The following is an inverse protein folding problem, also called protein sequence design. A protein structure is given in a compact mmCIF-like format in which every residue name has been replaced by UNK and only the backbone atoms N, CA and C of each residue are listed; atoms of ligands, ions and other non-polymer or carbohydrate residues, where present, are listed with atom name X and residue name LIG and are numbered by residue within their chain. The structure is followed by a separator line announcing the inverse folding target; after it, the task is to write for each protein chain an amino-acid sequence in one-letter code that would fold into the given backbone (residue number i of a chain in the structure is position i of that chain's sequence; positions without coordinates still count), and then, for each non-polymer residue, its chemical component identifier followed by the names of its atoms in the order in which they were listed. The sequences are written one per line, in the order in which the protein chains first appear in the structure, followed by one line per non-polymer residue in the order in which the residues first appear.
data_IF_476873872601
#
_entry.id   IF_476873872601
#
_cell.length_a   1.000
_cell.length_b   1.000
_cell.length_c   1.000
_cell.angle_alpha   90.00
_cell.angle_beta   90.00
_cell.angle_gamma   90.00
#
_symmetry.space_group_name_H-M   'P 1'
#
loop_
_entity.id
_entity.type
_entity.pdbx_description
1 polymer ?
#
# COMPACT_ATOMS: atom_id res chain seq x y z
N UNK A 1 -33.22 0.96 -27.72
CA UNK A 1 -31.97 1.56 -27.63
C UNK A 1 -32.10 2.50 -26.68
N UNK A 2 -31.56 2.84 -25.19
CA UNK A 2 -30.25 2.06 -24.32
C UNK A 2 -30.92 1.45 -22.98
N UNK A 3 -30.34 0.27 -22.93
CA UNK A 3 -30.34 -0.50 -21.67
C UNK A 3 -29.62 0.48 -21.03
N UNK A 4 -29.62 1.50 -20.23
CA UNK A 4 -29.60 2.15 -19.43
C UNK A 4 -28.59 0.94 -18.14
N UNK A 5 -27.00 0.80 -18.41
CA UNK A 5 -26.12 -0.24 -17.55
C UNK A 5 -26.32 0.54 -16.06
N UNK A 6 -27.15 -0.94 -15.54
CA UNK A 6 -27.08 -1.21 -13.85
C UNK A 6 -25.38 -1.55 -14.00
N UNK A 7 -24.90 -0.55 -13.29
CA UNK A 7 -24.04 -0.62 -12.61
C UNK A 7 -23.52 -1.62 -11.60
N UNK A 8 -23.38 -2.55 -11.12
CA UNK A 8 -23.36 -3.52 -10.53
C UNK A 8 -22.25 -3.10 -9.74
N UNK A 9 -21.74 -1.67 -9.27
CA UNK A 9 -20.13 -1.69 -8.99
C UNK A 9 -20.41 -2.30 -7.29
N UNK A 10 -19.56 -3.20 -7.13
CA UNK A 10 -19.43 -3.20 -5.47
C UNK A 10 -18.62 -2.33 -4.95
N UNK A 11 -19.24 -1.80 -3.87
CA UNK A 11 -18.27 -0.62 -3.44
C UNK A 11 -17.06 -1.45 -2.92
N UNK A 12 -15.43 -0.81 -2.71
CA UNK A 12 -14.57 -0.81 -2.48
C UNK A 12 -13.48 -1.32 -3.64
N UNK A 13 -14.94 -1.78 -4.95
CA UNK A 13 -13.44 -2.84 -6.17
C UNK A 13 -12.57 -2.04 -6.57
N UNK A 14 -12.53 -0.86 -6.91
CA UNK A 14 -11.57 0.24 -6.81
C UNK A 14 -10.03 0.03 -6.04
N UNK A 15 -10.85 0.65 -4.51
CA UNK A 15 -9.66 0.66 -3.55
C UNK A 15 -8.52 -1.26 -3.65
N UNK A 16 -9.64 -2.01 -3.85
CA UNK A 16 -8.97 -3.71 -3.76
C UNK A 16 -8.35 -3.72 -5.03
N UNK A 17 -8.38 -3.22 -6.27
CA UNK A 17 -7.88 -3.55 -7.29
C UNK A 17 -6.48 -2.55 -7.39
N UNK A 18 -6.55 -1.50 -6.59
CA UNK A 18 -5.28 -0.33 -6.10
C UNK A 18 -4.67 -0.96 -5.32
N UNK A 19 -5.01 -1.91 -4.48
CA UNK A 19 -4.18 -2.81 -3.88
C UNK A 19 -3.59 -3.71 -3.66
N UNK A 20 -3.58 -4.79 -4.64
CA UNK A 20 -3.38 -5.84 -5.71
C UNK A 20 -2.28 -5.09 -6.85
N UNK A 21 -2.41 -4.30 -7.21
CA UNK A 21 -1.50 -3.34 -8.35
C UNK A 21 -0.22 -3.32 -7.72
N UNK A 22 -0.89 -2.28 -6.45
CA UNK A 22 0.22 -1.58 -6.13
C UNK A 22 1.44 -2.74 -5.14
N UNK A 23 0.93 -3.48 -4.39
CA UNK A 23 1.27 -4.97 -3.88
C UNK A 23 1.95 -5.81 -5.09
N UNK A 24 1.45 -5.79 -6.27
CA UNK A 24 2.26 -6.09 -7.42
C UNK A 24 4.12 -5.10 -7.74
N UNK A 25 3.23 -3.89 -7.46
CA UNK A 25 4.46 -2.71 -8.14
C UNK A 25 5.52 -3.59 -6.86
N UNK A 26 4.96 -2.80 -5.54
CA UNK A 26 6.51 -3.46 -4.36
C UNK A 26 7.12 -4.80 -5.10
N UNK A 27 6.31 -5.47 -4.83
CA UNK A 27 7.12 -7.11 -5.52
C UNK A 27 7.99 -6.88 -6.41
N UNK A 28 7.69 -6.38 -7.20
CA UNK A 28 8.47 -6.38 -8.68
C UNK A 28 9.62 -5.39 -8.43
N UNK A 29 9.90 -4.75 -7.28
CA UNK A 29 10.95 -3.33 -6.79
C UNK A 29 11.97 -4.61 -6.07
N UNK A 30 11.29 -5.25 -5.34
CA UNK A 30 11.61 -5.96 -3.67
C UNK A 30 12.17 -7.15 -3.80
N UNK A 31 10.92 -7.93 -4.44
CA UNK A 31 11.91 -9.33 -4.64
C UNK A 31 13.15 -9.86 -5.25
N UNK A 32 13.70 -9.05 -6.11
CA UNK A 32 14.65 -9.55 -6.67
C UNK A 32 15.85 -9.32 -5.71
N UNK A 33 15.86 -8.53 -4.88
CA UNK A 33 16.72 -7.60 -3.80
C UNK A 33 17.22 -9.54 -2.80
N UNK A 34 16.29 -9.78 -2.17
CA UNK A 34 16.42 -10.62 -1.16
C UNK A 34 15.59 -11.97 -1.47
N UNK A 35 15.81 -13.34 -0.74
CA UNK A 35 14.72 -14.26 -0.74
C UNK A 35 14.31 -14.25 0.25
N UNK A 36 14.13 -13.59 1.40
CA UNK A 36 13.20 -13.32 2.48
C UNK A 36 12.62 -12.10 2.40
N UNK A 37 12.36 -11.38 1.17
CA UNK A 37 11.83 -10.26 0.85
C UNK A 37 11.03 -10.85 -0.20
N UNK A 38 11.79 -11.80 -1.24
CA UNK A 38 10.43 -12.39 -2.40
C UNK A 38 9.28 -13.19 -1.32
N UNK A 39 9.98 -13.82 -0.24
CA UNK A 39 8.85 -14.97 0.77
C UNK A 39 7.79 -14.27 1.01
N UNK A 40 8.26 -12.96 1.95
CA UNK A 40 7.65 -12.24 1.92
C UNK A 40 6.62 -11.42 1.65
N UNK A 41 6.80 -11.23 0.19
CA UNK A 41 5.95 -10.47 -0.94
C UNK A 41 4.98 -11.31 -1.11
N UNK A 42 5.24 -12.89 -1.57
CA UNK A 42 4.27 -14.16 -2.29
C UNK A 42 3.34 -14.45 -0.83
N UNK A 43 4.10 -14.34 0.23
CA UNK A 43 2.81 -14.53 1.77
C UNK A 43 2.23 -13.11 1.67
N UNK A 44 2.34 -12.02 1.48
CA UNK A 44 1.28 -10.83 1.24
C UNK A 44 0.89 -10.54 0.45
N UNK A 45 1.02 -11.05 -0.78
CA UNK A 45 0.21 -11.27 -2.13
C UNK A 45 -1.08 -12.26 -1.93
N UNK A 46 -0.60 -13.37 -1.52
CA UNK A 46 -0.99 -14.49 -0.83
C UNK A 46 -2.53 -14.02 -0.22
N UNK A 47 -1.91 -13.80 0.82
CA UNK A 47 -2.67 -12.94 1.79
C UNK A 47 -3.71 -11.68 1.96
N UNK A 48 -3.27 -10.89 1.06
CA UNK A 48 -4.28 -9.59 0.27
C UNK A 48 -5.36 -10.31 -0.69
N UNK A 49 -4.83 -11.44 -1.74
CA UNK A 49 -6.21 -12.18 -2.69
C UNK A 49 -6.72 -12.74 -1.42
N UNK A 50 -6.56 -13.62 -0.80
CA UNK A 50 -7.14 -14.25 0.15
C UNK A 50 -8.27 -13.59 0.88
N UNK A 51 -7.35 -12.42 1.75
CA UNK A 51 -8.41 -11.86 2.82
C UNK A 51 -9.49 -10.86 1.63
N UNK A 52 -8.47 -10.55 0.49
CA UNK A 52 -9.84 -9.31 0.09
C UNK A 52 -10.96 -10.20 -0.75
N UNK A 53 -10.79 -11.73 -1.08
CA UNK A 53 -11.84 -12.26 -1.97
C UNK A 53 -12.72 -12.83 -0.77
N UNK A 54 -12.39 -13.38 0.34
CA UNK A 54 -12.93 -13.71 1.42
C UNK A 54 -13.54 -12.81 2.34
N UNK A 55 -13.56 -11.63 2.72
CA UNK A 55 -13.83 -10.45 2.79
C UNK A 55 -13.23 -9.99 4.53
N UNK A 56 -12.42 -11.19 4.69
CA UNK A 56 -11.48 -10.99 6.10
C UNK A 56 -10.66 -10.12 6.66
N UNK A 57 -11.07 -9.15 7.03
CA UNK A 57 -10.11 -7.38 7.80
C UNK A 57 -8.77 -8.06 8.23
N UNK A 58 -8.62 -9.16 9.12
CA UNK A 58 -7.83 -9.70 9.46
C UNK A 58 -6.56 -10.31 8.63
N UNK A 59 -7.17 -11.24 7.71
CA UNK A 59 -6.05 -11.65 6.65
C UNK A 59 -5.71 -10.56 5.75
N UNK A 60 -6.37 -9.89 5.09
CA UNK A 60 -6.10 -8.88 4.80
C UNK A 60 -5.19 -7.73 5.14
N UNK A 61 -5.14 -7.54 6.20
CA UNK A 61 -4.13 -6.62 7.07
C UNK A 61 -2.69 -7.71 7.28
N UNK A 62 -3.01 -8.72 7.97
CA UNK A 62 -1.64 -9.49 7.82
C UNK A 62 -0.82 -9.65 6.21
N UNK A 63 -1.79 -10.05 5.68
CA UNK A 63 -1.24 -9.40 3.76
C UNK A 63 -0.29 -8.08 3.71
N UNK A 64 -1.16 -7.13 3.67
CA UNK A 64 -0.41 -5.68 3.83
C UNK A 64 0.78 -5.47 4.62
N UNK A 65 0.83 -6.02 6.20
CA UNK A 65 2.02 -6.17 6.88
C UNK A 65 2.92 -6.89 6.39
N UNK A 66 2.87 -7.80 5.88
CA UNK A 66 4.01 -8.64 5.07
C UNK A 66 4.93 -8.32 4.39
N UNK A 67 3.94 -7.58 3.10
CA UNK A 67 4.19 -6.64 2.15
C UNK A 67 5.33 -5.35 3.00
N UNK A 68 5.06 -4.54 3.88
CA UNK A 68 5.48 -4.00 4.26
C UNK A 68 7.13 -4.60 5.14
N UNK A 69 6.92 -5.83 5.72
CA UNK A 69 8.06 -6.15 6.17
C UNK A 69 8.74 -6.77 5.17
N UNK A 70 8.76 -7.07 3.88
CA UNK A 70 9.57 -7.50 2.91
C UNK A 70 10.16 -5.76 2.55
N UNK A 71 9.62 -4.77 2.47
CA UNK A 71 10.37 -3.43 2.45
C UNK A 71 11.04 -2.98 3.19
N UNK A 72 10.74 -3.55 4.55
CA UNK A 72 11.91 -3.21 5.66
C UNK A 72 13.00 -3.87 5.55
N UNK A 73 12.81 -5.33 5.33
CA UNK A 73 13.72 -6.56 4.96
C UNK A 73 14.86 -5.97 4.00
N UNK A 74 14.19 -5.03 2.85
CA UNK A 74 15.42 -4.94 2.08
C UNK A 74 16.11 -3.60 2.16
N UNK A 75 15.37 -2.58 3.01
CA UNK A 75 16.16 -1.67 3.92
C UNK A 75 17.27 -1.98 4.37
N UNK A 76 17.51 -2.87 5.13
CA UNK A 76 18.27 -3.54 6.32
C UNK A 76 19.29 -4.56 4.87
N UNK A 77 18.89 -4.98 4.13
CA UNK A 77 19.62 -5.37 2.79
C UNK A 77 20.50 -4.63 2.15
N UNK A 78 20.33 -3.01 2.34
CA UNK A 78 21.35 -2.16 2.00
C UNK A 78 21.24 -1.80 0.45
N UNK A 79 19.94 -1.76 -0.13
CA UNK A 79 19.38 -1.52 -1.09
C UNK A 79 19.98 0.37 -1.08
N UNK A 80 19.74 1.01 -2.81
CA UNK A 80 20.36 2.28 -2.80
C UNK A 80 18.84 2.89 -2.51
N UNK A 81 18.54 3.99 -1.76
CA UNK A 81 17.72 5.04 -1.32
C UNK A 81 16.23 5.01 -2.82
N UNK A 82 16.83 5.36 -3.82
CA UNK A 82 16.50 5.74 -5.44
C UNK A 82 15.44 4.15 -5.47
N UNK A 83 15.78 3.22 -5.13
CA UNK A 83 14.69 1.84 -5.49
C UNK A 83 13.64 1.90 -3.75
N UNK A 84 14.64 1.92 -2.57
CA UNK A 84 13.98 2.27 -1.73
C UNK A 84 12.52 2.79 -1.73
N UNK A 85 12.30 4.07 -1.65
CA UNK A 85 11.44 5.27 -1.55
C UNK A 85 10.11 4.60 -2.69
N UNK A 86 10.33 4.34 -4.05
CA UNK A 86 9.32 3.88 -4.16
C UNK A 86 8.53 2.87 -3.82
N UNK A 87 9.36 1.84 -3.46
CA UNK A 87 8.51 0.31 -2.39
C UNK A 87 7.93 0.62 -1.28
N UNK A 88 8.72 1.58 -0.10
CA UNK A 88 8.11 2.48 0.60
C UNK A 88 6.60 3.00 0.13
N UNK A 89 6.46 4.05 -0.65
CA UNK A 89 5.20 4.34 -0.64
C UNK A 89 4.28 3.20 -1.93
N UNK A 90 4.67 2.50 -2.49
CA UNK A 90 3.97 1.08 -2.69
C UNK A 90 3.16 0.62 -1.35
N UNK A 91 4.41 0.45 -0.53
CA UNK A 91 3.85 -0.14 0.52
C UNK A 91 2.67 0.21 1.74
N UNK A 92 2.59 1.77 1.50
CA UNK A 92 1.89 2.87 2.48
C UNK A 92 0.45 2.68 1.61
N UNK A 93 0.67 2.87 0.03
CA UNK A 93 -0.57 2.55 -0.98
C UNK A 93 -1.27 1.16 -0.93
N UNK A 94 -0.37 -0.13 -0.32
CA UNK A 94 -0.99 -1.25 -0.19
C UNK A 94 -1.80 -1.14 0.79
N UNK A 95 -1.29 -0.72 2.28
CA UNK A 95 -2.23 -0.59 3.69
C UNK A 95 -3.35 0.06 3.90
N UNK A 96 -3.27 1.40 3.05
CA UNK A 96 -4.38 2.22 2.82
C UNK A 96 -5.17 2.20 1.75
N UNK A 97 -5.47 1.17 0.69
CA UNK A 97 -5.92 0.76 0.07
C UNK A 97 -6.95 -0.42 0.51
N UNK A 98 -5.74 -1.65 1.09
CA UNK A 98 -6.32 -2.90 1.33
C UNK A 98 -7.15 -2.29 2.61
N UNK A 99 -7.27 -1.63 3.72
CA UNK A 99 -7.82 -1.40 4.86
C UNK A 99 -9.00 -0.29 4.38
N UNK A 100 -8.93 0.64 3.38
CA UNK A 100 -9.73 1.35 2.92
C UNK A 100 -11.11 0.87 2.24
N UNK A 101 -10.71 -0.71 1.08
CA UNK A 101 -11.88 -1.25 0.70
C UNK A 101 -12.98 -1.71 1.89
N UNK A 102 -12.36 -2.19 2.95
CA UNK A 102 -13.47 -2.38 4.14
C UNK A 102 -14.34 -1.45 4.97
N UNK A 103 -13.70 0.01 4.68
CA UNK A 103 -14.36 1.31 4.91
C UNK A 103 -15.34 1.54 4.62
N UNK A 104 -14.88 1.61 3.24
CA UNK A 104 -15.58 2.01 1.65
C UNK A 104 -16.82 0.83 1.60
N UNK A 105 -16.71 -0.51 1.86
CA UNK A 105 -17.83 -1.44 1.90
C UNK A 105 -18.74 -1.00 3.41
N UNK A 106 -18.51 -0.55 4.39
CA UNK A 106 -19.31 -0.38 5.52
C UNK A 106 -20.05 0.66 5.68
N UNK A 107 -19.94 1.88 5.18
CA UNK A 107 -20.49 2.81 4.59
C UNK A 107 -21.46 3.45 4.11
N UNK A 108 -21.57 2.47 2.71
CA UNK A 108 -21.90 2.93 1.62
C UNK A 108 -22.84 1.66 1.00
N UNK A 109 -24.04 1.40 1.66
CA UNK A 109 -24.81 0.43 1.01
C UNK A 109 -26.18 0.92 -0.12
N UNK A 110 -25.39 0.99 -1.42
CA UNK A 110 -25.91 1.38 -2.31
C UNK A 110 -25.85 2.39 -3.10
N UNK A 111 -25.00 3.82 -3.01
CA UNK A 111 -24.46 4.73 -3.35
C UNK A 111 -23.84 4.56 -4.87
N UNK A 112 -23.89 5.78 -4.95
CA UNK A 112 -22.89 5.82 -6.53
C UNK A 112 -21.25 6.37 -5.84
N UNK A 113 -20.39 5.56 -5.33
CA UNK A 113 -19.48 5.71 -4.71
C UNK A 113 -18.27 5.74 -5.58
N UNK A 114 -17.94 5.09 -6.67
CA UNK A 114 -17.22 4.57 -7.64
C UNK A 114 -15.64 6.30 -7.78
N UNK A 115 -16.46 7.45 -8.38
CA UNK A 115 -16.08 8.48 -8.18
C UNK A 115 -15.13 8.96 -6.89
N UNK A 116 -15.92 8.36 -5.98
CA UNK A 116 -15.01 9.15 -4.47
C UNK A 116 -13.84 7.99 -4.55
N UNK A 117 -14.06 6.79 -4.71
CA UNK A 117 -13.45 6.12 -4.61
C UNK A 117 -11.95 6.14 -5.32
N UNK A 118 -11.98 6.53 -6.80
CA UNK A 118 -10.95 6.86 -7.42
C UNK A 118 -10.17 8.24 -7.27
N UNK A 119 -10.89 9.17 -6.57
CA UNK A 119 -10.66 10.05 -5.79
C UNK A 119 -9.74 9.88 -5.17
N UNK A 120 -10.08 9.29 -3.72
CA UNK A 120 -9.09 8.63 -3.03
C UNK A 120 -8.14 8.52 -3.55
N UNK A 121 -8.60 7.19 -4.24
CA UNK A 121 -6.89 6.36 -4.73
C UNK A 121 -5.91 7.67 -5.24
N UNK A 122 -6.36 8.49 -6.22
CA UNK A 122 -5.94 9.74 -6.79
C UNK A 122 -5.29 10.40 -5.93
N UNK A 123 -5.56 10.72 -4.96
CA UNK A 123 -5.52 12.13 -3.50
C UNK A 123 -3.98 10.81 -3.15
N UNK A 124 -4.45 10.05 -2.62
CA UNK A 124 -3.59 9.21 -1.85
C UNK A 124 -1.78 8.96 -2.39
N UNK A 125 -2.28 8.21 -3.83
CA UNK A 125 -1.35 7.81 -4.59
C UNK A 125 -0.55 9.46 -4.78
N UNK A 126 -1.19 10.39 -5.26
CA UNK A 126 -0.08 11.98 -5.21
C UNK A 126 0.32 12.14 -4.10
N UNK A 127 0.01 12.41 -3.09
CA UNK A 127 0.39 12.67 -1.65
C UNK A 127 1.22 11.81 -1.28
N UNK A 128 1.72 10.07 -1.60
CA UNK A 128 2.60 9.60 -1.21
C UNK A 128 3.80 9.71 -2.54
N UNK A 129 3.38 10.22 -3.44
CA UNK A 129 4.47 10.68 -4.50
C UNK A 129 5.08 12.12 -4.17
N UNK A 130 4.06 12.55 -3.74
CA UNK A 130 4.63 14.21 -3.25
C UNK A 130 6.03 13.93 -2.17
N UNK A 131 5.64 12.82 -1.04
CA UNK A 131 6.41 13.05 0.11
C UNK A 131 7.90 12.17 -0.31
N UNK A 132 7.75 11.09 -1.18
CA UNK A 132 8.69 10.90 -1.76
C UNK A 132 9.59 11.70 -2.38
N UNK A 133 9.33 12.59 -3.09
CA UNK A 133 9.55 13.71 -4.39
C UNK A 133 10.56 14.55 -2.79
N UNK A 134 9.96 14.78 -2.05
CA UNK A 134 10.45 15.28 -0.90
C UNK A 134 11.33 14.79 0.09
N UNK A 135 11.58 14.13 0.64
CA UNK A 135 12.43 13.20 0.57
C UNK A 135 13.47 12.67 0.03
N UNK A 136 13.53 12.64 -1.32
CA UNK A 136 14.18 12.17 -2.27
C UNK A 136 15.16 13.66 -2.22
N UNK A 137 14.68 14.69 -2.67
CA UNK A 137 15.53 15.87 -2.48
C UNK A 137 15.98 16.01 -1.24
N UNK A 138 15.27 16.26 -0.22
CA UNK A 138 16.15 15.92 1.08
C UNK A 138 17.02 14.98 0.89
N UNK A 139 16.94 13.97 0.82
CA UNK A 139 18.34 13.01 0.85
C UNK A 139 19.82 13.51 -0.38
N UNK A 140 19.50 14.14 -1.31
CA UNK A 140 20.06 14.82 -2.66
C UNK A 140 20.62 16.03 -1.96
N UNK A 141 19.90 16.88 -1.20
CA UNK A 141 20.99 17.81 -1.01
C UNK A 141 21.03 18.60 0.48
N UNK A 142 20.49 17.20 1.64
CA UNK A 142 21.12 17.36 2.68
C UNK A 142 22.05 16.48 2.71
N UNK A 143 23.45 16.88 3.32
CA UNK A 143 24.60 15.77 3.26
C UNK A 143 24.75 15.22 4.42
N UNK A 144 23.34 15.00 5.27
CA UNK A 144 23.26 14.50 6.47
C UNK A 144 22.97 12.79 5.98
N UNK A 145 23.76 11.98 6.04
CA UNK A 145 23.65 10.32 6.07
C UNK A 145 22.28 10.17 6.91
N UNK A 146 21.28 10.24 5.38
CA UNK A 146 19.68 9.51 6.28
C UNK A 146 20.20 7.93 6.50
N UNK A 147 19.84 7.52 7.79
CA UNK A 147 19.57 6.33 7.66
C UNK A 147 18.74 5.49 7.00
N UNK A 148 18.96 4.41 6.15
CA UNK A 148 18.05 4.10 5.42
C UNK A 148 16.96 3.08 6.21
N UNK A 149 17.96 2.18 7.53
CA UNK A 149 17.06 1.79 8.65
C UNK A 149 15.75 2.57 9.26
N UNK A 150 16.33 3.81 9.54
CA UNK A 150 16.07 4.93 9.72
C UNK A 150 14.44 5.04 9.34
N UNK A 151 14.29 5.64 8.12
CA UNK A 151 13.45 6.00 7.09
C UNK A 151 12.27 4.49 7.29
N UNK A 152 13.19 3.20 7.10
CA UNK A 152 11.90 2.32 7.17
C UNK A 152 11.33 1.98 8.22
N UNK A 153 11.56 2.43 9.51
CA UNK A 153 11.29 2.29 11.31
C UNK A 153 10.53 4.07 10.87
N UNK A 154 10.59 4.42 10.54
CA UNK A 154 9.62 5.92 10.63
C UNK A 154 8.23 5.15 9.84
N UNK A 155 8.40 4.73 8.29
CA UNK A 155 7.33 3.60 7.84
C UNK A 155 6.40 2.76 8.47
N UNK A 156 7.24 2.12 9.64
CA UNK A 156 6.43 1.34 10.21
C UNK A 156 5.99 2.15 11.49
N UNK A 157 6.51 2.71 12.15
CA UNK A 157 6.04 3.54 12.99
C UNK A 157 4.33 5.15 12.52
N UNK A 158 4.44 5.16 11.29
CA UNK A 158 3.95 5.68 10.63
C UNK A 158 2.71 5.09 10.48
N UNK A 159 2.73 3.58 9.92
CA UNK A 159 1.60 2.58 10.33
C UNK A 159 1.34 2.01 11.37
N UNK A 160 1.88 1.93 12.38
CA UNK A 160 1.35 1.50 13.77
C UNK A 160 1.05 2.76 14.73
N UNK A 161 0.94 3.39 13.94
CA UNK A 161 0.19 5.42 14.76
C UNK A 161 -1.40 5.02 13.81
N UNK A 162 -1.46 4.80 12.59
CA UNK A 162 -2.43 4.75 11.98
C UNK A 162 -3.54 3.71 12.48
N UNK A 163 -2.98 2.39 12.83
CA UNK A 163 -3.56 1.31 13.65
C UNK A 163 -4.21 1.86 14.82
N UNK A 164 -3.25 3.02 15.80
CA UNK A 164 -3.70 2.72 16.63
C UNK A 164 -4.71 4.31 16.70
N UNK A 165 -4.88 5.31 15.36
CA UNK A 165 -6.07 6.15 15.45
C UNK A 165 -7.68 5.71 15.03
N UNK A 166 -7.84 4.30 14.63
CA UNK A 166 -8.55 3.83 13.60
C UNK A 166 -9.40 2.93 14.73
N UNK A 167 -8.65 2.86 16.07
CA UNK A 167 -9.21 2.21 17.26
C UNK A 167 -10.08 3.14 18.45
#
# INVERSE_FOLDING_TARGET
MSEASRFTHQPGAVLRAGALVAALGVTLLVAPITTIALVGCVIGIAGLAIGLTRHMRTVTGLGAAMIVAAVVATAFAGITVEWLLPAVVGSVLVWEFALGSFTAGAELDGGSVERAEFLHVGIMTAVASLVAAVAYVGYETLTVGVSLPGTALLVVAAIALSLGLRD
#
